data_IF_946465870195
#
_entry.id   IF_946465870195
#
_cell.length_a   1.000
_cell.length_b   1.000
_cell.length_c   1.000
_cell.angle_alpha   90.00
_cell.angle_beta   90.00
_cell.angle_gamma   90.00
#
_symmetry.space_group_name_H-M   'P 1'
#
loop_
_entity.id
_entity.type
_entity.pdbx_description
1 polymer ?
#
# COMPACT_ATOMS: atom_id res chain seq x y z
N UNK A 1 -9.66 7.70 53.84
CA UNK A 1 -10.69 9.06 53.79
C UNK A 1 -10.63 9.92 52.64
N UNK A 2 -11.49 10.07 52.44
CA UNK A 2 -12.74 10.78 52.41
C UNK A 2 -12.97 10.84 51.01
N UNK A 3 -14.22 10.19 50.28
CA UNK A 3 -16.09 10.22 50.73
C UNK A 3 -16.13 11.74 49.94
N UNK A 4 -16.86 11.30 49.22
CA UNK A 4 -18.56 12.33 49.15
C UNK A 4 -18.19 12.48 47.49
N UNK A 5 -19.45 11.79 47.30
CA UNK A 5 -20.96 11.43 47.14
C UNK A 5 -22.05 12.86 45.82
N UNK A 6 -22.47 12.22 44.86
CA UNK A 6 -23.80 12.44 44.23
C UNK A 6 -24.56 13.95 44.19
N UNK A 7 -25.15 13.88 43.23
CA UNK A 7 -26.74 14.52 43.45
C UNK A 7 -27.23 14.43 42.19
N UNK A 8 -28.37 13.63 42.20
CA UNK A 8 -29.52 12.91 41.24
C UNK A 8 -30.50 14.56 40.92
N UNK A 9 -30.94 15.17 39.99
CA UNK A 9 -32.84 14.77 40.06
C UNK A 9 -33.06 15.27 38.91
N UNK A 10 -34.13 14.09 38.36
CA UNK A 10 -35.23 14.37 37.75
C UNK A 10 -36.23 15.21 37.76
N UNK A 11 -36.94 15.77 36.74
CA UNK A 11 -38.53 15.63 37.14
C UNK A 11 -38.87 16.37 35.67
N UNK A 12 -39.96 15.56 34.76
CA UNK A 12 -41.09 15.24 34.85
C UNK A 12 -42.18 16.25 34.46
N UNK A 13 -43.12 16.27 33.54
CA UNK A 13 -44.53 16.47 33.45
C UNK A 13 -44.79 17.39 32.30
N UNK A 14 -45.85 16.43 31.20
CA UNK A 14 -46.74 16.32 31.45
C UNK A 14 -47.93 17.21 30.89
N UNK A 15 -48.89 16.70 29.61
CA UNK A 15 -49.72 17.03 29.48
C UNK A 15 -49.95 18.44 28.31
N UNK A 16 -50.86 18.45 27.07
CA UNK A 16 -52.33 17.22 26.76
C UNK A 16 -52.88 17.95 25.75
N UNK A 17 -53.62 17.11 25.24
CA UNK A 17 -54.52 17.21 24.42
C UNK A 17 -55.23 18.02 23.84
N UNK A 18 -55.35 18.22 22.34
CA UNK A 18 -56.16 19.01 21.66
C UNK A 18 -56.62 18.26 20.04
N UNK A 19 -57.82 17.36 19.72
CA UNK A 19 -57.79 17.01 18.78
C UNK A 19 -58.77 18.44 17.89
N UNK A 20 -58.67 18.56 16.46
CA UNK A 20 -59.85 19.10 15.57
C UNK A 20 -59.26 18.61 13.82
N UNK A 21 -60.22 18.21 13.54
CA UNK A 21 -60.38 17.84 11.88
C UNK A 21 -60.79 18.95 11.41
N UNK A 22 -60.71 18.93 9.85
CA UNK A 22 -61.61 19.65 8.92
C UNK A 22 -61.10 19.98 7.69
N UNK A 23 -60.64 19.13 6.68
CA UNK A 23 -61.20 20.15 5.28
C UNK A 23 -60.25 19.42 4.44
N UNK A 24 -60.73 18.23 3.61
CA UNK A 24 -60.47 18.62 2.17
C UNK A 24 -60.28 19.23 1.28
N UNK A 25 -59.34 19.52 0.49
CA UNK A 25 -59.17 20.44 -1.01
C UNK A 25 -58.12 19.97 -1.70
N UNK A 26 -59.00 19.53 -3.40
CA UNK A 26 -58.49 18.46 -3.96
C UNK A 26 -57.58 19.83 -4.70
N UNK A 27 -56.72 20.22 -4.86
CA UNK A 27 -55.98 21.03 -5.95
C UNK A 27 -54.87 20.24 -7.22
N UNK A 28 -55.15 20.03 -7.87
CA UNK A 28 -54.58 19.27 -8.74
C UNK A 28 -52.89 19.95 -8.71
N UNK A 29 -51.51 18.71 -8.91
CA UNK A 29 -50.32 18.94 -9.12
C UNK A 29 -50.37 18.85 -10.83
N UNK A 30 -49.70 19.74 -11.63
CA UNK A 30 -49.28 19.16 -12.50
C UNK A 30 -48.41 17.99 -12.91
N UNK A 31 -48.76 17.22 -13.74
CA UNK A 31 -47.11 15.79 -14.12
C UNK A 31 -46.29 16.71 -14.74
N UNK A 32 -45.02 16.67 -14.25
CA UNK A 32 -44.06 17.26 -14.32
C UNK A 32 -43.74 15.89 -15.43
N UNK A 33 -43.17 15.82 -16.43
CA UNK A 33 -42.24 15.08 -16.54
C UNK A 33 -40.59 15.23 -16.69
N UNK A 34 -40.25 14.22 -15.67
CA UNK A 34 -39.10 14.13 -15.28
C UNK A 34 -38.66 12.95 -15.87
N UNK A 35 -37.83 14.13 -17.09
CA UNK A 35 -37.07 13.36 -17.99
C UNK A 35 -35.71 12.38 -16.91
N UNK A 36 -35.25 10.82 -17.34
CA UNK A 36 -34.54 10.32 -16.23
C UNK A 36 -32.95 11.45 -16.48
N UNK A 37 -32.52 12.01 -15.69
CA UNK A 37 -31.29 12.78 -15.63
C UNK A 37 -30.02 11.75 -15.57
N UNK A 38 -29.67 12.03 -17.10
CA UNK A 38 -28.54 10.76 -17.37
C UNK A 38 -27.72 11.29 -16.54
N UNK A 39 -27.35 10.43 -15.22
CA UNK A 39 -26.07 9.97 -14.66
C UNK A 39 -24.89 10.26 -15.81
N UNK A 40 -24.15 11.72 -15.68
CA UNK A 40 -23.15 12.49 -16.35
C UNK A 40 -21.91 11.12 -15.05
N UNK A 41 -21.83 10.07 -16.31
CA UNK A 41 -20.61 9.41 -15.60
C UNK A 41 -19.29 10.57 -16.00
N UNK A 42 -19.01 10.53 -14.50
CA UNK A 42 -18.07 11.54 -14.66
C UNK A 42 -16.72 10.29 -15.57
N UNK A 43 -15.92 10.90 -16.55
CA UNK A 43 -14.63 10.20 -17.04
C UNK A 43 -13.81 10.27 -16.08
N UNK A 44 -13.34 9.31 -15.41
CA UNK A 44 -12.38 9.17 -14.63
C UNK A 44 -10.87 9.59 -15.63
N UNK A 45 -10.61 10.27 -15.80
CA UNK A 45 -9.29 11.40 -16.48
C UNK A 45 -8.48 10.83 -15.37
N UNK A 46 -7.58 10.31 -15.63
CA UNK A 46 -6.62 10.11 -14.81
C UNK A 46 -5.29 10.61 -16.02
N UNK A 47 -4.52 11.80 -15.22
CA UNK A 47 -3.67 12.35 -15.26
C UNK A 47 -2.81 11.36 -15.94
N UNK A 48 -2.25 11.08 -17.11
CA UNK A 48 -1.21 10.33 -17.99
C UNK A 48 0.16 11.10 -17.63
N UNK A 49 1.57 10.73 -16.85
CA UNK A 49 2.37 11.21 -16.07
C UNK A 49 3.43 10.63 -17.36
N UNK A 50 4.32 11.02 -17.64
CA UNK A 50 5.75 11.07 -18.47
C UNK A 50 6.53 11.30 -17.04
N UNK A 51 7.46 10.15 -16.89
CA UNK A 51 8.29 10.59 -16.17
C UNK A 51 9.44 10.43 -16.51
N UNK A 52 9.98 11.84 -16.19
CA UNK A 52 11.68 12.07 -16.37
C UNK A 52 12.74 11.05 -15.41
N UNK A 53 13.95 11.34 -15.52
CA UNK A 53 15.37 10.92 -14.54
C UNK A 53 15.49 11.95 -13.48
N UNK A 54 15.05 12.87 -13.48
CA UNK A 54 15.07 13.85 -12.53
C UNK A 54 13.54 13.41 -11.21
N UNK A 55 13.64 13.67 -10.28
CA UNK A 55 11.55 13.61 -9.52
C UNK A 55 11.77 15.54 -9.58
N UNK A 56 10.48 14.55 -9.89
CA UNK A 56 9.21 15.77 -10.52
C UNK A 56 8.20 15.77 -9.14
N UNK A 57 8.32 16.98 -8.62
CA UNK A 57 6.36 17.07 -7.74
C UNK A 57 5.15 17.36 -8.26
N UNK A 58 4.55 16.40 -8.43
CA UNK A 58 3.37 16.26 -8.93
C UNK A 58 2.25 17.26 -8.17
N UNK A 59 2.15 16.66 -7.15
CA UNK A 59 1.40 17.89 -5.77
C UNK A 59 2.25 17.49 -4.70
N UNK A 60 1.96 18.62 -3.59
CA UNK A 60 2.67 18.98 -2.22
C UNK A 60 2.13 17.12 -1.59
N UNK A 61 3.80 16.23 -1.60
CA UNK A 61 3.84 15.42 -1.03
C UNK A 61 3.68 14.15 -1.43
N UNK A 62 3.71 14.23 -3.58
CA UNK A 62 3.30 13.09 -3.95
C UNK A 62 4.42 13.61 -5.51
N UNK A 63 5.63 12.98 -5.92
CA UNK A 63 6.45 12.86 -6.60
C UNK A 63 6.54 11.89 -7.59
N UNK A 64 7.25 11.74 -8.70
CA UNK A 64 7.45 10.99 -9.71
C UNK A 64 9.05 10.91 -10.24
N UNK A 65 9.39 10.16 -10.45
CA UNK A 65 10.83 9.68 -10.40
C UNK A 65 11.30 8.08 -11.90
N UNK A 66 12.10 8.44 -12.35
CA UNK A 66 12.77 7.34 -13.55
C UNK A 66 13.86 7.47 -13.04
N UNK A 67 14.34 6.02 -13.51
CA UNK A 67 15.85 5.55 -13.07
C UNK A 67 16.43 4.10 -14.35
N UNK A 68 17.15 4.60 -15.24
CA UNK A 68 17.35 3.39 -16.42
C UNK A 68 18.86 2.85 -16.19
N UNK A 69 19.27 1.86 -16.02
CA UNK A 69 20.60 1.78 -16.09
C UNK A 69 20.99 0.70 -14.66
N UNK A 70 22.23 0.44 -14.40
CA UNK A 70 22.55 -0.62 -13.21
C UNK A 70 22.47 -0.09 -12.35
N UNK A 71 21.61 -0.37 -11.47
CA UNK A 71 20.70 -0.64 -10.10
C UNK A 71 21.69 -0.98 -8.84
N UNK A 72 22.85 -1.66 -9.14
CA UNK A 72 23.38 -2.23 -8.33
C UNK A 72 23.37 -3.66 -7.56
N UNK A 73 21.73 -4.15 -8.08
CA UNK A 73 21.39 -4.74 -7.26
C UNK A 73 22.03 -6.16 -7.18
N UNK A 74 22.39 -6.84 -8.32
CA UNK A 74 23.09 -8.26 -8.46
C UNK A 74 24.48 -8.25 -7.39
N UNK A 75 24.80 -6.95 -7.75
CA UNK A 75 26.35 -6.94 -6.90
C UNK A 75 25.95 -6.50 -5.66
N UNK A 76 24.35 -6.22 -4.63
CA UNK A 76 24.23 -6.39 -3.37
C UNK A 76 24.23 -7.99 -3.02
N UNK A 77 23.08 -8.53 -4.12
CA UNK A 77 22.95 -10.13 -3.24
C UNK A 77 24.39 -10.63 -3.74
N UNK A 78 25.32 -10.48 -3.98
CA UNK A 78 26.38 -11.20 -4.22
C UNK A 78 27.24 -10.86 -3.40
N UNK A 79 27.00 -9.93 -2.88
CA UNK A 79 27.92 -9.54 -1.38
C UNK A 79 27.78 -9.82 -0.43
N UNK A 80 25.90 -10.75 -0.62
CA UNK A 80 25.61 -11.30 0.74
C UNK A 80 24.65 -10.74 1.33
N UNK A 81 23.97 -9.55 0.74
CA UNK A 81 22.32 -9.08 0.98
C UNK A 81 22.88 -8.28 2.51
N UNK A 82 21.69 -7.80 2.81
CA UNK A 82 22.26 -7.25 4.64
C UNK A 82 21.02 -7.44 5.20
N UNK A 83 20.80 -7.47 6.73
CA UNK A 83 20.68 -7.81 7.54
C UNK A 83 19.40 -6.82 7.83
N UNK A 84 20.07 -5.32 8.08
CA UNK A 84 19.21 -4.23 8.51
C UNK A 84 19.26 -3.22 7.66
N UNK A 85 18.32 -2.46 7.61
CA UNK A 85 18.14 -0.88 6.97
C UNK A 85 19.32 -0.46 6.92
N UNK A 86 19.99 -0.43 8.03
CA UNK A 86 21.21 0.29 7.89
C UNK A 86 22.50 -0.29 7.56
N UNK A 87 22.89 -1.25 6.70
CA UNK A 87 23.45 -2.63 6.20
C UNK A 87 23.38 -2.26 4.75
N UNK A 88 21.97 -1.97 4.15
CA UNK A 88 21.62 -1.79 2.89
C UNK A 88 21.99 0.17 2.94
N UNK A 89 22.01 0.59 3.45
CA UNK A 89 22.40 1.87 3.41
C UNK A 89 23.87 2.35 3.72
N UNK A 90 24.10 1.29 3.96
CA UNK A 90 26.08 1.25 4.28
C UNK A 90 26.66 0.56 3.06
N UNK A 91 25.74 -0.38 2.17
CA UNK A 91 26.11 -0.37 1.02
C UNK A 91 25.84 0.38 -0.27
N UNK A 92 24.77 1.23 -0.29
CA UNK A 92 24.78 2.49 -1.08
C UNK A 92 25.68 3.48 -1.07
N UNK A 93 26.06 3.46 0.20
CA UNK A 93 27.33 4.28 0.41
C UNK A 93 28.37 4.21 -0.68
N UNK A 94 28.73 3.01 0.35
CA UNK A 94 30.00 2.33 -0.49
C UNK A 94 29.66 2.57 -1.96
N UNK A 95 29.13 2.14 -2.65
CA UNK A 95 28.71 1.57 -4.01
C UNK A 95 28.20 2.97 -4.64
N UNK A 96 27.91 4.21 -4.24
CA UNK A 96 27.32 5.24 -5.13
C UNK A 96 27.39 6.36 -4.49
N UNK A 97 27.77 6.55 -3.23
CA UNK A 97 27.69 8.02 -2.72
C UNK A 97 29.30 8.01 -1.72
N UNK A 98 30.32 8.82 -2.50
CA UNK A 98 31.58 8.48 -1.52
C UNK A 98 31.09 9.99 -0.74
N UNK A 99 31.54 9.32 0.67
CA UNK A 99 31.66 10.07 1.52
C UNK A 99 30.25 10.52 2.42
N UNK A 100 29.34 9.61 2.69
CA UNK A 100 28.65 10.08 4.11
C UNK A 100 27.87 9.26 5.27
N UNK A 101 28.14 9.11 6.35
CA UNK A 101 27.76 7.61 7.18
C UNK A 101 26.43 8.14 8.19
N UNK A 102 25.96 7.82 8.31
CA UNK A 102 24.82 7.82 9.43
C UNK A 102 24.34 6.78 10.09
N UNK A 103 23.76 6.96 10.86
CA UNK A 103 23.18 5.54 11.96
C UNK A 103 21.46 5.70 11.77
N UNK A 104 21.08 4.57 11.59
CA UNK A 104 19.30 4.69 11.82
C UNK A 104 19.14 4.60 12.98
N UNK A 105 18.03 5.36 13.13
CA UNK A 105 16.91 5.10 14.24
C UNK A 105 15.27 5.61 13.95
N UNK A 106 14.71 4.69 14.03
CA UNK A 106 12.98 5.42 13.85
C UNK A 106 12.05 4.59 14.86
N UNK A 107 11.03 6.08 15.42
CA UNK A 107 10.14 5.68 15.67
C UNK A 107 8.97 5.11 15.75
N UNK A 108 9.00 3.86 16.16
CA UNK A 108 7.46 3.20 16.39
C UNK A 108 6.42 3.71 16.47
N UNK A 109 5.97 3.76 15.13
CA UNK A 109 3.84 3.97 15.10
C UNK A 109 3.66 2.66 13.95
N UNK A 110 1.88 2.93 14.61
CA UNK A 110 1.40 1.51 13.66
C UNK A 110 0.61 2.36 12.58
N UNK A 111 0.77 1.15 11.47
CA UNK A 111 0.11 1.94 10.41
C UNK A 111 -0.57 0.69 9.74
N UNK A 112 -1.57 0.93 9.06
CA UNK A 112 -2.91 0.00 8.38
C UNK A 112 -2.37 0.23 6.78
N UNK A 113 -2.74 -1.03 6.12
CA UNK A 113 -2.89 -1.23 5.09
C UNK A 113 -4.13 -2.20 4.59
N UNK A 114 -4.40 -1.99 2.81
CA UNK A 114 -5.48 -3.01 2.58
C UNK A 114 -5.13 -3.28 0.98
N UNK A 115 -5.10 -4.87 0.50
CA UNK A 115 -5.12 -4.92 -1.10
C UNK A 115 -6.35 -5.83 -0.94
N UNK A 116 -6.26 -5.95 -2.47
CA UNK A 116 -7.45 -7.09 -3.16
C UNK A 116 -7.27 -7.38 -4.75
N UNK A 117 -7.31 -8.50 -4.81
CA UNK A 117 -7.01 -8.54 -6.35
C UNK A 117 -8.25 -9.66 -6.49
N UNK A 118 -8.62 -9.03 -8.24
CA UNK A 118 -9.65 -9.18 -8.74
C UNK A 118 -9.44 -9.23 -10.26
N UNK A 119 -10.46 -10.16 -11.32
CA UNK A 119 -10.00 -10.23 -12.26
C UNK A 119 -11.17 -9.26 -12.99
N UNK A 120 -10.58 -8.87 -14.20
CA UNK A 120 -12.39 -7.75 -14.80
C UNK A 120 -12.77 -8.40 -15.76
N UNK A 121 -13.87 -7.85 -16.73
CA UNK A 121 -14.72 -8.41 -17.27
C UNK A 121 -14.34 -9.14 -18.25
N UNK A 122 -12.96 -8.28 -19.14
CA UNK A 122 -11.96 -8.81 -20.20
C UNK A 122 -11.47 -9.97 -20.07
N UNK A 123 -11.31 -10.55 -18.52
CA UNK A 123 -10.51 -11.77 -18.14
C UNK A 123 -9.13 -11.39 -17.64
N UNK A 124 -8.93 -10.09 -17.78
CA UNK A 124 -7.35 -9.46 -16.56
C UNK A 124 -7.50 -9.31 -15.66
N UNK A 125 -6.70 -9.22 -15.00
CA UNK A 125 -6.11 -9.00 -13.01
C UNK A 125 -6.41 -7.41 -13.01
N UNK A 126 -6.61 -7.45 -11.96
CA UNK A 126 -6.65 -5.90 -11.45
C UNK A 126 -6.21 -6.03 -9.49
N UNK A 127 -5.12 -5.23 -9.40
CA UNK A 127 -4.38 -5.68 -8.52
C UNK A 127 -4.18 -3.74 -7.46
N UNK A 128 -5.46 -4.00 -6.44
CA UNK A 128 -5.64 -2.74 -5.37
C UNK A 128 -4.67 -2.76 -4.17
N UNK A 129 -4.37 -1.22 -3.76
CA UNK A 129 -3.86 -1.41 -2.56
C UNK A 129 -4.01 0.04 -1.97
N UNK A 130 -4.15 0.46 -0.53
CA UNK A 130 -3.83 1.34 0.41
C UNK A 130 -3.06 1.12 0.80
N UNK A 131 -2.24 2.31 1.18
CA UNK A 131 -1.13 2.48 2.23
C UNK A 131 -1.32 3.61 3.06
N UNK A 132 -1.83 3.06 4.05
CA UNK A 132 -2.16 4.44 5.51
C UNK A 132 -0.79 4.26 6.17
N UNK A 133 -0.36 5.63 6.36
CA UNK A 133 0.75 5.95 7.61
C UNK A 133 0.35 7.35 8.01
N UNK A 134 1.18 8.21 8.74
CA UNK A 134 0.79 9.19 8.88
C UNK A 134 1.55 10.30 7.68
N UNK A 135 0.86 11.37 7.39
CA UNK A 135 1.86 12.08 6.71
C UNK A 135 3.10 12.07 6.04
N UNK A 136 3.34 11.80 4.70
CA UNK A 136 4.59 11.30 4.28
C UNK A 136 4.83 12.04 2.96
N UNK A 137 5.67 11.85 2.44
CA UNK A 137 6.00 12.75 0.80
C UNK A 137 6.54 11.08 0.13
N UNK A 138 5.40 10.69 -0.48
CA UNK A 138 5.52 9.66 -1.56
C UNK A 138 6.51 9.80 -2.58
N UNK A 139 7.18 8.51 -3.19
CA UNK A 139 8.02 9.08 -4.73
C UNK A 139 7.52 7.89 -5.44
N UNK A 140 6.81 7.85 -6.54
CA UNK A 140 6.18 6.93 -7.54
C UNK A 140 7.67 6.65 -8.31
N UNK A 141 8.33 5.83 -8.92
CA UNK A 141 9.63 5.42 -9.18
C UNK A 141 9.52 4.38 -10.26
N UNK A 142 9.61 5.24 -11.61
CA UNK A 142 9.38 3.95 -12.41
C UNK A 142 11.23 3.49 -12.57
N UNK A 143 11.54 2.29 -12.72
CA UNK A 143 12.92 1.61 -12.74
C UNK A 143 13.21 0.61 -14.13
N UNK A 144 13.99 0.61 -14.76
CA UNK A 144 14.55 -0.33 -15.86
C UNK A 144 15.55 -0.83 -15.80
N UNK A 145 15.82 -1.50 -14.78
CA UNK A 145 17.43 -1.84 -14.23
C UNK A 145 17.94 -2.75 -15.65
N UNK A 146 19.53 -2.76 -16.13
CA UNK A 146 20.03 -3.09 -16.69
C UNK A 146 19.46 -4.85 -16.89
N UNK A 147 19.52 -5.43 -15.40
CA UNK A 147 19.45 -7.04 -15.07
C UNK A 147 18.41 -7.21 -14.54
N UNK A 148 17.06 -6.83 -14.80
CA UNK A 148 16.07 -6.83 -13.98
C UNK A 148 14.91 -6.91 -14.89
N UNK A 149 13.74 -6.72 -14.45
CA UNK A 149 12.47 -6.46 -14.99
C UNK A 149 12.21 -4.96 -14.67
N UNK A 150 11.47 -4.18 -15.63
CA UNK A 150 11.08 -2.86 -15.80
C UNK A 150 9.79 -2.74 -14.72
N UNK A 151 10.08 -1.81 -13.83
CA UNK A 151 8.96 -1.72 -13.10
C UNK A 151 8.26 -0.24 -12.64
N UNK A 152 7.52 -0.45 -11.72
CA UNK A 152 7.09 1.09 -10.79
C UNK A 152 6.51 0.17 -9.72
N UNK A 153 6.99 0.91 -8.62
CA UNK A 153 6.90 1.53 -7.17
C UNK A 153 7.00 2.35 -6.75
N UNK A 154 6.13 2.34 -5.15
CA UNK A 154 6.23 3.39 -4.19
C UNK A 154 6.98 3.39 -3.36
N UNK A 155 7.94 4.31 -3.01
CA UNK A 155 8.39 4.77 -1.76
C UNK A 155 7.91 6.15 -0.82
N UNK A 156 8.00 6.03 0.42
CA UNK A 156 8.10 6.63 1.29
C UNK A 156 9.45 7.53 1.35
N UNK A 157 9.98 9.08 0.94
CA UNK A 157 10.80 9.13 1.16
C UNK A 157 11.41 9.79 2.46
N UNK A 158 10.52 10.15 3.71
CA UNK A 158 10.71 10.25 4.78
C UNK A 158 10.73 9.22 5.57
N UNK A 159 11.23 8.01 5.26
CA UNK A 159 11.65 6.66 5.38
C UNK A 159 13.10 6.86 5.32
N UNK A 160 13.27 7.55 4.20
CA UNK A 160 14.99 7.44 3.19
C UNK A 160 15.45 8.56 4.66
N UNK A 161 15.08 9.65 4.19
CA UNK A 161 15.35 10.83 4.91
C UNK A 161 15.85 10.65 6.94
N UNK A 162 14.79 9.75 7.29
CA UNK A 162 14.89 9.85 8.60
C UNK A 162 16.02 8.65 8.35
N UNK A 163 16.32 7.77 7.81
CA UNK A 163 16.94 6.95 8.19
C UNK A 163 18.73 6.69 7.55
N UNK A 164 18.53 8.16 6.66
CA UNK A 164 19.99 8.86 6.56
C UNK A 164 20.69 9.45 7.70
N UNK A 165 19.95 9.41 8.49
CA UNK A 165 19.61 11.01 9.92
C UNK A 165 19.88 12.53 9.24
N UNK A 166 21.18 13.10 9.86
CA UNK A 166 21.47 14.34 9.25
C UNK A 166 21.63 14.51 8.08
N UNK A 167 22.01 13.16 7.53
CA UNK A 167 23.20 13.46 6.23
C UNK A 167 21.43 13.39 4.76
N UNK A 168 20.49 12.70 5.69
CA UNK A 168 18.93 12.79 4.60
C UNK A 168 18.55 14.13 3.94
N UNK A 169 18.83 15.24 5.02
CA UNK A 169 18.36 16.77 4.20
C UNK A 169 19.81 17.00 2.91
N UNK A 170 20.75 16.35 2.87
CA UNK A 170 21.81 16.46 1.75
C UNK A 170 21.72 15.46 0.98
N UNK A 171 21.28 14.80 0.80
CA UNK A 171 20.75 13.55 -0.22
C UNK A 171 20.28 14.36 -1.60
N UNK A 172 21.49 14.42 -2.86
CA UNK A 172 20.48 14.85 -3.79
C UNK A 172 19.70 14.01 -4.36
N UNK A 173 18.94 14.39 -5.41
CA UNK A 173 17.99 13.73 -6.16
C UNK A 173 18.33 12.59 -6.98
N UNK A 174 19.51 12.38 -7.23
CA UNK A 174 20.61 10.97 -7.98
C UNK A 174 20.42 10.16 -6.67
N UNK A 175 21.13 10.64 -5.89
CA UNK A 175 21.29 9.52 -4.51
C UNK A 175 19.75 8.85 -3.65
N UNK A 176 18.77 10.51 -3.93
CA UNK A 176 17.22 9.80 -3.42
C UNK A 176 16.61 8.76 -4.41
N UNK A 177 17.07 9.07 -5.60
CA UNK A 177 16.06 7.82 -6.43
C UNK A 177 17.07 6.44 -6.21
N UNK A 178 18.56 6.47 -6.04
CA UNK A 178 18.92 5.28 -5.92
C UNK A 178 18.73 4.55 -4.52
N UNK A 179 18.47 5.14 -3.64
CA UNK A 179 18.14 4.98 -2.25
C UNK A 179 16.98 4.24 -2.41
N UNK A 180 15.93 5.00 -3.59
CA UNK A 180 14.21 4.77 -3.37
C UNK A 180 14.31 3.15 -3.64
N UNK A 181 15.39 3.07 -5.22
CA UNK A 181 15.38 1.14 -5.86
C UNK A 181 15.51 0.39 -4.83
N UNK A 182 16.23 0.45 -3.06
CA UNK A 182 16.32 0.10 -2.29
C UNK A 182 14.74 -0.06 -1.24
N UNK A 183 14.35 0.70 -1.27
CA UNK A 183 13.23 0.75 -0.08
C UNK A 183 11.65 0.77 -0.37
N UNK A 184 11.32 0.22 -2.00
CA UNK A 184 9.97 -0.35 -2.52
C UNK A 184 9.06 -0.82 -1.00
N UNK A 185 7.36 0.03 -1.57
CA UNK A 185 6.68 -0.34 -0.50
C UNK A 185 5.47 -1.57 -0.84
N UNK A 186 5.42 -0.90 -1.96
CA UNK A 186 4.42 -1.57 -3.00
C UNK A 186 5.25 -1.31 -4.26
N UNK A 187 4.55 -2.60 -5.51
CA UNK A 187 5.41 -2.18 -7.15
C UNK A 187 4.65 -3.79 -7.87
N UNK A 188 4.73 -2.92 -9.27
CA UNK A 188 4.44 -4.05 -10.70
C UNK A 188 5.37 -4.29 -10.81
N UNK A 189 5.76 -5.08 -12.04
CA UNK A 189 6.86 -4.97 -12.84
C UNK A 189 6.30 -5.10 -13.62
N UNK A 190 6.82 -5.55 -15.26
CA UNK A 190 6.47 -5.65 -16.83
C UNK A 190 5.87 -6.76 -16.80
N UNK A 191 6.08 -7.86 -15.77
CA UNK A 191 5.48 -9.34 -16.14
C UNK A 191 4.51 -9.32 -15.53
N UNK A 192 3.80 -7.87 -14.98
CA UNK A 192 2.40 -8.14 -14.60
C UNK A 192 2.08 -8.54 -12.94
N UNK A 193 3.29 -9.08 -12.44
CA UNK A 193 3.71 -9.45 -10.69
C UNK A 193 3.27 -8.37 -10.18
N UNK A 194 2.27 -8.13 -9.04
CA UNK A 194 2.67 -6.93 -8.09
C UNK A 194 2.99 -7.54 -6.58
N UNK A 195 3.54 -6.34 -6.08
CA UNK A 195 3.97 -6.99 -4.44
C UNK A 195 3.14 -5.78 -3.51
N UNK A 196 2.84 -6.23 -2.54
CA UNK A 196 2.23 -5.22 -0.97
C UNK A 196 2.85 -5.25 -0.10
N UNK A 197 3.67 -4.81 1.18
CA UNK A 197 4.23 -5.14 2.10
C UNK A 197 3.02 -4.75 3.23
N UNK A 198 2.68 -5.24 3.86
CA UNK A 198 1.45 -5.23 5.07
C UNK A 198 2.03 -5.26 6.32
N UNK A 199 2.13 -4.12 7.17
CA UNK A 199 2.53 -4.81 8.79
C UNK A 199 0.94 -5.39 9.05
N UNK A 200 1.69 -6.29 9.95
CA UNK A 200 0.98 -6.84 11.55
C UNK A 200 1.28 -6.06 12.45
N UNK A 201 0.42 -5.38 13.67
CA UNK A 201 0.70 -5.38 14.90
C UNK A 201 1.43 -6.44 16.01
N UNK A 202 2.24 -6.96 15.57
CA UNK A 202 2.76 -7.75 16.48
C UNK A 202 4.14 -7.31 16.92
N UNK A 203 4.48 -7.40 18.58
CA UNK A 203 5.57 -7.92 18.74
C UNK A 203 7.27 -8.42 18.59
N UNK A 204 6.25 -9.49 17.40
CA UNK A 204 7.78 -10.35 17.11
C UNK A 204 8.07 -9.45 15.55
N UNK A 205 9.27 -10.16 15.50
CA UNK A 205 10.06 -9.53 13.91
C UNK A 205 10.31 -11.08 13.33
N UNK A 206 10.90 -10.26 11.95
CA UNK A 206 11.62 -11.34 10.99
C UNK A 206 13.13 -11.56 11.05
N UNK A 207 13.78 -12.30 11.14
CA UNK A 207 14.67 -12.52 11.57
C UNK A 207 15.78 -13.84 11.36
N UNK A 208 15.39 -14.33 10.02
CA UNK A 208 16.19 -15.52 9.34
C UNK A 208 17.71 -16.02 9.51
N UNK A 209 18.20 -17.08 9.94
CA UNK A 209 19.29 -17.27 9.96
C UNK A 209 19.82 -18.60 9.42
N UNK A 210 19.61 -18.91 8.41
CA UNK A 210 19.41 -20.15 7.60
C UNK A 210 21.20 -20.60 6.90
N UNK A 211 21.48 -19.17 7.08
CA UNK A 211 22.98 -19.49 6.09
C UNK A 211 22.94 -19.19 4.49
N UNK A 212 21.75 -18.21 4.30
CA UNK A 212 21.84 -18.06 2.71
C UNK A 212 22.01 -16.06 3.17
N UNK A 213 21.77 -16.02 2.07
CA UNK A 213 22.37 -14.20 1.32
C UNK A 213 21.16 -13.81 2.26
N UNK A 214 21.04 -12.59 2.69
CA UNK A 214 20.17 -11.52 3.74
C UNK A 214 19.44 -10.62 2.85
N UNK A 215 18.28 -10.48 2.98
CA UNK A 215 17.73 -9.51 2.72
C UNK A 215 16.68 -8.73 3.76
N UNK A 216 16.58 -7.59 3.56
CA UNK A 216 15.49 -6.54 4.74
C UNK A 216 14.23 -6.74 3.70
N UNK A 217 12.94 -6.54 3.89
CA UNK A 217 11.80 -6.41 3.75
C UNK A 217 11.56 -5.35 2.16
N UNK A 218 12.46 -4.44 2.30
CA UNK A 218 12.32 -3.37 1.16
C UNK A 218 13.35 -4.45 0.12
N UNK A 219 14.16 -4.53 0.41
CA UNK A 219 14.96 -5.27 -0.89
C UNK A 219 14.33 -6.31 -1.43
N UNK A 220 13.86 -6.85 -0.54
CA UNK A 220 12.91 -8.55 -0.71
C UNK A 220 11.69 -8.15 -1.67
N UNK A 221 11.46 -6.96 -1.63
CA UNK A 221 10.27 -6.16 -2.56
C UNK A 221 10.80 -6.16 -4.03
N UNK A 222 12.53 -5.61 -3.43
CA UNK A 222 12.95 -5.18 -5.19
C UNK A 222 13.51 -6.57 -5.59
N UNK A 223 14.10 -7.62 -4.81
CA UNK A 223 13.99 -8.51 -5.73
C UNK A 223 12.97 -9.61 -6.59
N UNK A 224 11.39 -9.10 -6.45
CA UNK A 224 10.61 -9.72 -6.62
C UNK A 224 10.19 -9.03 -7.76
N UNK A 225 10.36 -7.91 -7.30
CA UNK A 225 9.76 -6.76 -8.60
C UNK A 225 11.21 -6.95 -10.07
N UNK A 226 12.37 -7.23 -9.73
CA UNK A 226 13.69 -7.68 -10.81
C UNK A 226 13.21 -8.91 -11.49
N UNK A 227 12.91 -9.83 -10.74
CA UNK A 227 13.47 -11.38 -10.87
C UNK A 227 12.10 -12.22 -10.68
N UNK A 228 11.09 -11.67 -10.19
CA UNK A 228 10.11 -12.72 -10.54
C UNK A 228 8.67 -12.24 -11.41
N UNK A 229 8.36 -13.56 -12.23
CA UNK A 229 7.49 -13.04 -13.24
C UNK A 229 5.70 -13.72 -12.63
N UNK A 230 6.23 -14.83 -11.78
CA UNK A 230 4.55 -15.44 -11.45
C UNK A 230 4.45 -15.34 -9.93
N UNK A 231 3.49 -15.92 -9.09
CA UNK A 231 3.61 -15.89 -7.66
C UNK A 231 4.52 -17.06 -7.64
N UNK A 232 4.45 -18.22 -8.08
CA UNK A 232 5.54 -19.35 -8.02
C UNK A 232 6.91 -19.45 -7.74
N UNK A 233 7.17 -18.39 -8.88
CA UNK A 233 8.70 -18.03 -8.85
C UNK A 233 8.96 -16.69 -7.68
N UNK A 234 7.87 -15.88 -7.51
CA UNK A 234 8.39 -15.00 -6.26
C UNK A 234 8.43 -16.36 -4.73
N UNK A 235 7.69 -17.11 -4.55
CA UNK A 235 7.69 -17.94 -3.44
C UNK A 235 9.04 -18.43 -3.53
N UNK A 236 9.62 -19.23 -4.95
CA UNK A 236 10.55 -20.26 -4.64
C UNK A 236 11.97 -18.86 -4.62
N UNK A 237 11.98 -17.53 -5.26
CA UNK A 237 12.92 -16.77 -5.20
C UNK A 237 13.10 -15.87 -3.64
N UNK A 238 12.15 -15.97 -2.72
CA UNK A 238 12.15 -15.96 -1.37
C UNK A 238 12.44 -17.23 -0.52
N UNK A 239 12.51 -18.14 -0.95
CA UNK A 239 12.84 -19.78 -0.45
C UNK A 239 14.25 -19.66 -0.33
N UNK A 240 14.63 -18.75 -1.15
CA UNK A 240 16.43 -18.78 -1.28
C UNK A 240 17.05 -18.20 -0.56
N UNK A 241 16.43 -16.78 0.14
CA UNK A 241 17.39 -15.91 0.85
C UNK A 241 16.76 -16.01 3.21
N UNK A 242 16.97 -15.64 3.40
CA UNK A 242 16.98 -15.23 4.52
C UNK A 242 16.16 -13.59 4.73
N UNK A 243 15.03 -13.75 5.41
CA UNK A 243 14.38 -12.06 5.24
C UNK A 243 14.73 -11.54 6.88
N UNK A 244 14.77 -10.50 7.16
CA UNK A 244 14.63 -9.66 8.29
C UNK A 244 13.82 -8.47 7.96
N UNK A 245 13.25 -8.20 9.00
CA UNK A 245 12.51 -6.89 9.18
C UNK A 245 12.74 -5.46 9.00
N UNK A 246 12.66 -5.21 8.02
CA UNK A 246 13.01 -3.85 8.28
C UNK A 246 12.28 -2.99 9.19
N UNK A 247 12.88 -1.93 9.66
CA UNK A 247 12.56 -1.18 10.51
C UNK A 247 11.91 -2.13 11.81
N UNK A 248 12.52 -3.31 12.03
CA UNK A 248 12.14 -4.38 13.37
C UNK A 248 10.14 -4.80 12.95
N UNK A 249 9.90 -4.33 12.28
CA UNK A 249 8.11 -4.26 12.24
C UNK A 249 7.82 -5.69 10.97
N UNK A 250 6.93 -6.34 12.19
CA UNK A 250 6.23 -7.91 11.40
C UNK A 250 5.50 -7.31 10.30
N UNK A 251 5.87 -7.96 9.08
CA UNK A 251 4.94 -7.50 7.85
C UNK A 251 4.57 -9.10 7.11
N UNK A 252 3.51 -8.91 6.44
CA UNK A 252 3.24 -9.57 5.57
C UNK A 252 3.69 -9.55 4.47
N UNK A 253 3.42 -9.94 3.44
CA UNK A 253 3.58 -9.87 1.85
C UNK A 253 2.11 -9.69 1.08
N UNK A 254 1.62 -9.45 0.06
CA UNK A 254 1.01 -9.66 -0.89
C UNK A 254 1.09 -9.66 -2.17
N UNK A 255 1.01 -10.35 -2.65
CA UNK A 255 1.90 -10.36 -3.85
C UNK A 255 0.44 -11.61 -4.97
N UNK A 256 0.77 -11.04 -5.99
CA UNK A 256 -0.04 -11.32 -7.38
C UNK A 256 0.24 -11.01 -8.40
N UNK A 257 -0.04 -12.51 -9.59
CA UNK A 257 0.70 -12.34 -10.77
C UNK A 257 -0.73 -12.13 -11.91
N UNK A 258 -0.29 -12.11 -12.96
CA UNK A 258 -1.56 -11.81 -14.45
C UNK A 258 -2.22 -12.99 -14.93
N UNK A 259 -1.83 -14.06 -13.94
CA UNK A 259 -2.78 -15.13 -14.07
C UNK A 259 -3.63 -15.50 -13.13
N UNK A 260 -3.76 -14.49 -12.07
CA UNK A 260 -4.71 -14.33 -11.36
C UNK A 260 -4.67 -14.88 -10.08
N UNK A 261 -2.94 -15.56 -9.40
CA UNK A 261 -3.17 -16.34 -8.70
C UNK A 261 -2.41 -14.83 -7.25
N UNK A 262 -2.99 -15.09 -6.15
CA UNK A 262 -2.94 -14.22 -5.20
C UNK A 262 -2.96 -15.10 -3.89
N UNK A 263 -1.73 -14.23 -3.24
CA UNK A 263 -1.43 -14.89 -1.71
C UNK A 263 -0.92 -14.02 -0.87
N UNK A 264 -1.27 -14.35 0.19
CA UNK A 264 -0.29 -13.60 1.76
C UNK A 264 0.79 -14.44 2.00
N UNK A 265 1.98 -13.87 2.21
CA UNK A 265 3.04 -14.48 2.41
C UNK A 265 3.23 -14.37 4.09
N UNK A 266 3.20 -14.90 4.53
CA UNK A 266 3.58 -14.73 6.14
C UNK A 266 5.00 -15.55 6.55
N UNK A 267 5.71 -14.65 7.80
CA UNK A 267 6.65 -15.59 8.61
C UNK A 267 6.32 -15.66 10.29
N UNK A 268 5.85 -16.66 10.52
CA UNK A 268 5.44 -17.67 11.63
C UNK A 268 6.87 -17.92 12.48
N UNK A 269 7.00 -17.45 13.32
CA UNK A 269 8.48 -18.26 13.97
C UNK A 269 9.75 -18.36 13.04
N UNK A 270 9.72 -17.57 11.91
CA UNK A 270 10.56 -17.13 11.05
C UNK A 270 10.37 -18.08 9.78
N UNK A 271 9.14 -18.88 10.04
CA UNK A 271 9.17 -19.73 8.86
C UNK A 271 7.89 -19.15 7.87
N UNK A 272 8.14 -19.23 6.53
CA UNK A 272 7.63 -18.86 5.51
C UNK A 272 6.43 -19.66 5.44
N UNK A 273 5.11 -18.74 5.44
CA UNK A 273 3.69 -19.52 5.16
C UNK A 273 3.17 -18.82 3.96
N UNK A 274 2.72 -19.38 3.47
CA UNK A 274 1.76 -19.04 2.16
C UNK A 274 0.30 -19.44 2.32
N UNK A 275 -0.99 -18.30 2.27
CA UNK A 275 -1.95 -18.62 2.04
C UNK A 275 -2.52 -18.18 1.30
N UNK A 276 -3.63 -18.64 0.47
CA UNK A 276 -3.81 -18.10 -1.10
C UNK A 276 -5.13 -17.47 -0.29
N UNK A 277 -5.15 -16.26 -0.65
CA UNK A 277 -6.48 -15.31 -0.67
C UNK A 277 -6.24 -14.35 -1.64
N UNK A 278 -7.14 -13.21 -2.30
CA UNK A 278 -7.54 -11.99 -2.68
C UNK A 278 -7.32 -11.00 -2.23
N UNK A 279 -7.35 -11.13 -0.87
CA UNK A 279 -7.50 -9.72 0.36
C UNK A 279 -6.78 -10.39 0.91
N UNK A 280 -5.67 -8.63 1.58
CA UNK A 280 -5.09 -8.42 2.90
C UNK A 280 -5.27 -7.64 3.19
N UNK A 281 -5.01 -7.67 5.14
CA UNK A 281 -4.83 -6.29 5.53
C UNK A 281 -3.98 -5.88 6.62
N UNK A 282 -3.86 -6.19 8.37
CA UNK A 282 -3.00 -6.28 9.16
C UNK A 282 -2.90 -7.07 10.03
N UNK A 283 -3.49 -8.46 9.84
CA UNK A 283 -3.73 -9.56 10.71
C UNK A 283 -2.76 -11.20 9.93
N UNK A 284 -2.54 -11.66 10.54
CA UNK A 284 -2.15 -13.01 10.12
C UNK A 284 -3.46 -13.94 10.31
N UNK A 285 -3.27 -14.31 8.55
CA UNK A 285 -4.49 -15.32 7.92
C UNK A 285 -3.86 -16.46 8.26
N UNK A 286 -2.62 -17.14 8.37
CA UNK A 286 -2.07 -18.39 8.58
C UNK A 286 -2.85 -19.13 9.81
N UNK A 287 -3.36 -20.24 9.75
CA UNK A 287 -3.59 -21.03 10.69
C UNK A 287 -2.55 -21.52 11.55
N UNK A 288 -2.67 -21.35 12.67
CA UNK A 288 -2.76 -21.56 14.12
C UNK A 288 -2.65 -20.64 14.94
N UNK A 289 -1.46 -20.35 16.25
CA UNK A 289 -1.90 -19.94 16.98
C UNK A 289 -1.45 -18.47 16.88
N UNK A 290 -1.02 -17.67 15.99
CA UNK A 290 -1.10 -16.90 15.33
C UNK A 290 -2.23 -16.03 14.72
N UNK A 291 -3.14 -16.68 14.03
CA UNK A 291 -4.11 -16.27 13.46
C UNK A 291 -5.07 -15.56 13.90
N UNK A 292 -5.62 -14.41 13.16
CA UNK A 292 -6.39 -13.36 13.46
C UNK A 292 -5.58 -12.04 14.42
N UNK A 293 -4.86 -12.60 14.99
CA UNK A 293 -3.83 -11.39 15.61
C UNK A 293 -3.45 -10.31 14.90
N UNK A 294 -4.05 -9.20 15.51
CA UNK A 294 -4.12 -7.68 14.14
C UNK A 294 -4.96 -6.96 15.06
N UNK A 295 -5.39 -5.92 14.13
CA UNK A 295 -6.84 -4.39 14.81
C UNK A 295 -8.02 -5.10 14.48
N UNK A 296 -8.86 -4.91 15.24
CA UNK A 296 -10.41 -4.87 14.67
C UNK A 296 -10.90 -4.40 13.31
N UNK A 297 -10.10 -2.77 13.40
CA UNK A 297 -10.06 -2.12 12.19
C UNK A 297 -9.29 -3.03 10.92
N UNK A 298 -8.62 -3.62 10.85
CA UNK A 298 -7.64 -4.76 10.20
C UNK A 298 -9.12 -5.76 9.76
N UNK A 299 -9.77 -6.43 10.39
CA UNK A 299 -10.50 -7.25 10.58
C UNK A 299 -11.68 -6.84 9.65
N UNK A 300 -12.72 -5.53 9.97
CA UNK A 300 -13.81 -4.96 8.99
C UNK A 300 -13.35 -4.29 7.94
N UNK A 301 -11.89 -4.07 7.39
CA UNK A 301 -11.24 -3.80 6.14
C UNK A 301 -11.30 -4.70 5.71
N UNK A 302 -11.02 -6.02 5.93
CA UNK A 302 -10.67 -7.35 5.09
C UNK A 302 -12.35 -7.80 4.95
N UNK A 303 -13.61 -7.89 5.91
CA UNK A 303 -14.64 -8.43 5.88
C UNK A 303 -15.70 -7.19 4.55
N UNK A 304 -14.72 -6.26 4.69
CA UNK A 304 -15.50 -5.02 3.68
C UNK A 304 -15.34 -5.44 2.05
N UNK A 305 -13.80 -5.57 1.99
CA UNK A 305 -13.48 -5.80 0.87
C UNK A 305 -13.55 -7.11 -0.13
N UNK A 306 -13.86 -8.24 1.31
CA UNK A 306 -14.30 -9.56 1.15
C UNK A 306 -15.66 -9.76 0.25
N UNK A 307 -16.54 -9.29 1.03
CA UNK A 307 -17.76 -8.22 0.90
C UNK A 307 -17.99 -8.09 -0.87
N UNK A 308 -17.05 -7.01 -0.62
CA UNK A 308 -17.09 -6.52 -2.18
C UNK A 308 -16.67 -7.35 -3.46
N UNK A 309 -15.77 -8.10 -3.32
CA UNK A 309 -15.73 -9.18 -4.15
C UNK A 309 -16.53 -10.02 -4.24
N UNK A 310 -17.37 -10.39 -3.01
CA UNK A 310 -18.92 -11.45 -2.75
C UNK A 310 -19.94 -10.49 -3.87
N UNK A 311 -20.32 -9.74 -3.56
CA UNK A 311 -21.04 -9.05 -4.57
C UNK A 311 -20.88 -8.58 -5.63
N UNK A 312 -19.28 -7.98 -6.12
CA UNK A 312 -18.91 -8.21 -7.56
C UNK A 312 -17.59 -8.88 -8.29
N UNK A 313 -17.94 -10.15 -8.20
CA UNK A 313 -16.71 -10.70 -9.05
C UNK A 313 -15.91 -10.59 -9.80
N UNK A 314 -16.46 -9.88 -10.42
CA UNK A 314 -15.79 -8.90 -11.84
C UNK A 314 -15.45 -7.32 -11.62
N UNK A 315 -14.44 -6.49 -11.27
CA UNK A 315 -14.71 -5.32 -11.50
C UNK A 315 -13.62 -4.43 -12.42
N UNK A 316 -14.49 -3.48 -12.78
CA UNK A 316 -13.35 -2.28 -13.31
C UNK A 316 -12.44 -1.33 -12.43
N UNK A 317 -11.57 -1.12 -13.19
CA UNK A 317 -10.43 0.13 -12.54
C UNK A 317 -11.55 0.84 -11.53
N UNK A 318 -12.42 1.41 -11.33
CA UNK A 318 -13.34 2.66 -10.92
C UNK A 318 -13.63 1.82 -9.91
N UNK A 319 -14.12 0.53 -9.99
CA UNK A 319 -15.02 -0.72 -8.90
C UNK A 319 -13.53 -0.88 -7.78
N UNK A 320 -12.86 -1.37 -8.25
CA UNK A 320 -11.55 -1.19 -7.31
C UNK A 320 -11.44 0.01 -6.51
N UNK A 321 -11.03 1.42 -7.30
CA UNK A 321 -11.08 2.45 -6.01
C UNK A 321 -12.17 2.68 -5.78
N UNK A 322 -13.34 2.14 -5.58
CA UNK A 322 -14.55 2.68 -4.85
C UNK A 322 -14.83 1.62 -3.90
N UNK A 323 -13.75 0.61 -3.77
CA UNK A 323 -13.59 -0.67 -2.80
C UNK A 323 -12.42 0.14 -2.24
N UNK A 324 -11.45 0.40 -2.57
CA UNK A 324 -10.31 1.02 -1.98
C UNK A 324 -10.36 2.06 -0.59
N UNK A 325 -11.82 2.78 -1.49
CA UNK A 325 -12.21 4.52 -0.60
C UNK A 325 -13.01 3.54 0.56
N UNK A 326 -14.06 2.66 0.15
CA UNK A 326 -14.72 2.26 1.21
C UNK A 326 -13.75 1.75 2.41
N UNK A 327 -12.55 1.67 2.44
CA UNK A 327 -11.56 1.16 3.35
C UNK A 327 -10.39 1.67 4.14
N UNK A 328 -11.14 3.51 2.99
CA UNK A 328 -9.52 4.16 3.28
C UNK A 328 -10.07 5.25 4.82
N UNK A 329 -8.73 5.75 5.17
CA UNK A 329 -8.53 6.16 6.74
C UNK A 329 -8.15 7.38 6.45
N UNK A 330 -9.75 8.50 6.29
CA UNK A 330 -9.42 10.31 6.24
C UNK A 330 -9.17 10.72 8.23
N UNK A 331 -7.80 10.80 7.94
CA UNK A 331 -7.02 11.07 9.79
C UNK A 331 -5.80 12.16 9.27
N UNK A 332 -6.19 13.04 8.23
CA UNK A 332 -4.74 13.74 8.13
C UNK A 332 -4.69 14.43 8.98
N UNK A 333 -3.67 14.63 9.67
CA UNK A 333 -2.44 15.21 10.67
C UNK A 333 -3.06 14.79 11.91
N UNK A 334 -3.83 13.92 12.67
CA UNK A 334 -3.65 13.38 13.62
C UNK A 334 -3.28 11.77 13.77
N UNK A 335 -3.40 11.01 13.03
CA UNK A 335 -3.13 10.13 13.03
C UNK A 335 -2.86 8.95 11.41
N UNK A 336 -2.72 7.96 11.56
CA UNK A 336 -2.32 7.47 10.08
C UNK A 336 -3.67 7.39 9.42
N UNK A 337 -3.26 8.20 7.97
CA UNK A 337 -4.48 7.92 6.97
C UNK A 337 -4.01 7.32 5.75
N UNK A 338 -5.12 7.09 4.96
CA UNK A 338 -4.81 6.97 3.16
C UNK A 338 -3.84 7.88 2.57
N UNK A 339 -2.33 7.45 2.48
CA UNK A 339 -1.51 8.18 2.03
C UNK A 339 -1.80 8.68 0.13
N UNK A 340 -1.74 6.99 0.29
CA UNK A 340 -2.29 6.59 -1.37
C UNK A 340 -2.72 5.34 -1.68
N UNK A 341 -3.22 5.26 -2.54
CA UNK A 341 -4.24 3.84 -3.44
C UNK A 341 -4.04 4.02 -4.80
N UNK A 342 -3.75 2.70 -5.24
CA UNK A 342 -3.22 2.03 -6.04
C UNK A 342 -3.82 1.34 -6.95
N UNK A 343 -4.81 1.27 -8.07
CA UNK A 343 -5.15 0.31 -8.90
C UNK A 343 -4.18 -0.10 -9.82
N UNK A 344 -3.52 -0.87 -10.09
CA UNK A 344 -2.63 -1.50 -11.11
C UNK A 344 -3.25 -2.39 -12.29
N UNK A 345 -2.88 -2.37 -13.24
CA UNK A 345 -4.04 -3.21 -14.29
C UNK A 345 -2.77 -4.24 -14.83
N UNK A 346 -2.57 -5.33 -13.98
CA UNK A 346 -1.83 -6.70 -14.51
C UNK A 346 -1.05 -7.04 -15.81
N UNK A 347 -2.40 -6.69 -16.98
CA UNK A 347 -2.30 -7.01 -18.06
C UNK A 347 -1.79 -5.33 -19.17
N UNK A 348 -2.90 -4.78 -19.13
CA UNK A 348 -1.82 -2.77 -19.39
C UNK A 348 -0.86 -2.67 -19.05
N UNK A 349 -0.31 -3.36 -17.93
CA UNK A 349 0.81 -2.58 -17.10
C UNK A 349 0.93 -1.32 -16.76
N UNK A 350 -0.08 -0.85 -16.39
CA UNK A 350 -0.65 0.38 -16.15
C UNK A 350 -0.83 0.53 -14.24
N UNK A 351 -0.37 1.69 -13.73
CA UNK A 351 -0.64 2.16 -12.40
C UNK A 351 -1.51 3.40 -12.18
N UNK A 352 -2.71 3.18 -11.50
CA UNK A 352 -2.90 4.89 -11.26
C UNK A 352 -3.14 4.98 -10.28
N UNK A 353 -2.62 6.02 -9.88
CA UNK A 353 -2.44 6.15 -8.30
C UNK A 353 -3.76 7.56 -7.83
N UNK A 354 -4.01 7.73 -6.61
CA UNK A 354 -5.28 8.26 -5.85
C UNK A 354 -4.22 9.28 -4.52
N UNK A 355 -4.07 10.00 -4.19
CA UNK A 355 -2.95 10.96 -3.62
C UNK A 355 -3.86 11.41 -2.09
N UNK A 356 -3.70 10.48 -1.24
CA UNK A 356 -4.39 10.99 0.28
C UNK A 356 -6.14 11.41 0.37
N UNK A 357 -6.63 9.80 -0.45
CA UNK A 357 -7.84 10.21 -0.44
C UNK A 357 -8.90 11.04 -1.58
N UNK A 358 -8.02 11.76 -2.87
CA UNK A 358 -8.64 12.33 -3.39
C UNK A 358 -8.96 11.49 -4.90
N UNK A 359 -9.96 10.75 -4.48
CA UNK A 359 -10.14 9.80 -5.52
C UNK A 359 -10.46 10.31 -6.92
N UNK A 360 -10.95 12.06 -6.70
CA UNK A 360 -11.29 12.80 -7.86
C UNK A 360 -10.42 13.10 -9.01
N UNK A 361 -9.22 13.07 -8.70
CA UNK A 361 -8.09 13.07 -9.13
C UNK A 361 -6.77 11.77 -9.32
N UNK A 362 -6.20 11.54 -10.54
CA UNK A 362 -5.78 10.56 -10.40
C UNK A 362 -5.16 10.49 -11.26
N UNK A 363 -3.48 10.03 -10.97
CA UNK A 363 -2.25 9.83 -11.84
C UNK A 363 -1.71 8.61 -12.42
N UNK A 364 -2.28 8.19 -14.10
CA UNK A 364 -1.12 6.93 -14.89
C UNK A 364 0.17 6.87 -15.17
N UNK A 365 0.67 5.68 -14.49
CA UNK A 365 1.87 5.56 -14.99
C UNK A 365 1.75 4.61 -15.66
N UNK A 366 3.04 4.06 -16.53
CA UNK A 366 3.09 3.45 -17.50
C UNK A 366 4.43 2.65 -17.20
N UNK A 367 4.67 1.18 -17.03
CA UNK A 367 6.03 0.66 -16.89
C UNK A 367 6.70 1.05 -18.52
N UNK A 368 6.17 0.60 -19.49
CA UNK A 368 7.13 0.26 -20.67
C UNK A 368 6.31 1.52 -21.30
N UNK A 369 7.11 2.71 -21.50
CA UNK A 369 6.63 3.35 -22.99
C UNK A 369 7.97 3.62 -24.14
#
# INVERSE_FOLDING_TARGET
MMVIAIIFMLLAGITGCGRQAAGADESRFPEGNSEPMEAEVLKDSAVAIQVNSEIEELEQGLSAGRYEGEDGFTAFLSGGGAKTDGEVMQFLADSFFAENQGAFTMDTQAFGCSTLSVQNSEGDYLFGRNFDWNTCNALVLISDPQDGYASVSTVNLDFIRQGAGMAGSLLSDDMMVIAALYAPLDGMNEKGLCVSVNMIQDRATIGQDRGKTDLTTTTAVRLLLNQAATVDEALELLGQYDLHASMNYMVHFAIADADGNSVAVEYIDNEMVVTRTPVLTNFYLAEGEKQGIGTSQSHERFDILTGALTEKPSMTQADVRDALDSVSKDNFGEFESTEWSIVFDQSALTAVYYHRENYQKSYSFRITD
#
